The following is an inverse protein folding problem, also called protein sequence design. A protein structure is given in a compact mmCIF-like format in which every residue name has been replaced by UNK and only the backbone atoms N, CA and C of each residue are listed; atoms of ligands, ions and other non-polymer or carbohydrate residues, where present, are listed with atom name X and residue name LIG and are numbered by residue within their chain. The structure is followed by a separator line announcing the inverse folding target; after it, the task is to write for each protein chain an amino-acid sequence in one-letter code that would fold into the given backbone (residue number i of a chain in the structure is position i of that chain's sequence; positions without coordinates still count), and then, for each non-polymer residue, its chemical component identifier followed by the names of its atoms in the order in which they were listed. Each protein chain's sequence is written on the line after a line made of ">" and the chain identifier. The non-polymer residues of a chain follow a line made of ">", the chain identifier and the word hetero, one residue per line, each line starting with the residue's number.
data_IF_566516937234
#
_entry.id   IF_566516937234
#
_cell.length_a   1.000
_cell.length_b   1.000
_cell.length_c   1.000
_cell.angle_alpha   90.00
_cell.angle_beta   90.00
_cell.angle_gamma   90.00
#
_symmetry.space_group_name_H-M   'P 1'
#
loop_
_entity.id
_entity.type
_entity.pdbx_description
1 polymer ?
#
# COMPACT_ATOMS: atom_id res chain seq x y z
N UNK A 1 -28.78 -13.79 0.39
CA UNK A 1 -27.37 -13.13 -0.16
C UNK A 1 -25.93 -13.91 -0.23
N UNK A 2 -25.51 -13.85 -1.82
CA UNK A 2 -24.23 -15.22 -1.43
C UNK A 2 -23.00 -14.04 -1.94
N UNK A 3 -22.05 -14.89 -0.26
CA UNK A 3 -20.80 -14.00 0.13
C UNK A 3 -19.39 -14.88 -0.32
N UNK A 4 -19.63 -16.23 -1.20
CA UNK A 4 -19.10 -17.00 -1.94
C UNK A 4 -17.97 -16.67 -2.80
N UNK A 5 -17.16 -16.33 -2.69
CA UNK A 5 -15.63 -16.46 -3.86
C UNK A 5 -16.40 -16.54 -5.32
N UNK A 6 -16.32 -15.85 -6.48
CA UNK A 6 -16.88 -16.24 -7.72
C UNK A 6 -15.27 -17.02 -8.31
N UNK A 7 -15.69 -17.80 -9.39
CA UNK A 7 -14.41 -18.92 -9.76
C UNK A 7 -13.27 -17.52 -10.18
N UNK A 8 -13.14 -16.45 -10.73
CA UNK A 8 -12.02 -15.90 -10.80
C UNK A 8 -11.51 -15.42 -9.48
N UNK A 9 -12.06 -15.02 -8.69
CA UNK A 9 -11.81 -14.90 -7.82
C UNK A 9 -10.87 -15.53 -6.60
N UNK A 10 -11.35 -17.28 -6.83
CA UNK A 10 -10.59 -18.22 -6.01
C UNK A 10 -9.59 -18.12 -7.08
N UNK A 11 -9.82 -17.96 -8.31
CA UNK A 11 -8.26 -18.16 -9.00
C UNK A 11 -6.97 -17.23 -8.88
N UNK A 12 -7.19 -16.33 -8.60
CA UNK A 12 -6.59 -15.30 -8.42
C UNK A 12 -6.15 -15.12 -7.19
N UNK A 13 -6.89 -15.90 -5.60
CA UNK A 13 -6.00 -15.90 -4.51
C UNK A 13 -5.56 -17.21 -4.45
N UNK A 14 -6.15 -18.30 -4.88
CA UNK A 14 -4.93 -19.48 -5.64
C UNK A 14 -3.62 -19.48 -5.95
N UNK A 15 -3.48 -18.30 -6.90
CA UNK A 15 -2.41 -18.00 -7.62
C UNK A 15 -1.01 -17.25 -6.75
N UNK A 16 -2.01 -15.85 -5.56
CA UNK A 16 -1.80 -16.06 -4.87
C UNK A 16 -1.13 -16.14 -3.58
N UNK A 17 -1.79 -17.30 -3.20
CA UNK A 17 -1.17 -18.19 -2.56
C UNK A 17 0.16 -18.68 -2.73
N UNK A 18 -0.13 -19.53 -3.79
CA UNK A 18 1.48 -20.08 -4.13
C UNK A 18 2.40 -19.18 -4.46
N UNK A 19 2.37 -17.89 -4.37
CA UNK A 19 3.62 -16.53 -4.87
C UNK A 19 3.42 -16.40 -3.53
N UNK A 20 2.97 -16.49 -2.12
CA UNK A 20 2.91 -16.32 -0.95
C UNK A 20 3.90 -17.17 -0.27
N UNK A 21 3.58 -18.79 -0.82
CA UNK A 21 4.58 -19.79 0.17
C UNK A 21 6.36 -19.53 0.14
N UNK A 22 6.77 -18.80 -1.09
CA UNK A 22 8.08 -18.45 -0.98
C UNK A 22 8.55 -17.44 0.00
N UNK A 23 7.19 -16.67 0.85
CA UNK A 23 7.54 -15.48 2.00
C UNK A 23 7.24 -16.24 3.32
N UNK A 24 6.95 -17.41 3.54
CA UNK A 24 6.21 -17.79 4.69
C UNK A 24 6.95 -17.70 5.83
N UNK A 25 8.01 -17.80 5.64
CA UNK A 25 9.45 -18.26 6.17
C UNK A 25 10.81 -16.69 6.58
N UNK A 26 10.50 -16.34 7.78
CA UNK A 26 11.51 -15.08 7.41
C UNK A 26 12.94 -15.99 7.51
N UNK A 27 13.94 -14.82 7.11
CA UNK A 27 15.39 -15.32 7.26
C UNK A 27 15.92 -15.62 8.67
N UNK A 28 16.45 -16.53 8.67
CA UNK A 28 16.97 -17.25 9.99
C UNK A 28 17.95 -16.08 11.20
N UNK A 29 18.51 -15.52 9.97
CA UNK A 29 19.50 -14.67 10.84
C UNK A 29 19.08 -12.90 10.23
N UNK A 30 17.76 -13.03 10.48
CA UNK A 30 17.55 -11.29 10.67
C UNK A 30 17.05 -11.11 12.20
N UNK A 31 17.59 -9.60 12.30
CA UNK A 31 17.57 -8.99 13.37
C UNK A 31 16.65 -7.79 13.82
N UNK A 32 16.10 -7.08 12.59
CA UNK A 32 15.84 -6.08 12.83
C UNK A 32 14.13 -5.72 12.86
N UNK A 33 13.69 -4.86 13.40
CA UNK A 33 12.48 -4.62 13.88
C UNK A 33 11.18 -5.15 12.62
N UNK A 34 11.80 -4.62 11.47
CA UNK A 34 10.87 -4.88 9.84
C UNK A 34 11.48 -5.49 8.99
N UNK A 35 10.94 -6.66 8.78
CA UNK A 35 11.71 -7.65 7.28
C UNK A 35 11.27 -6.92 6.28
N UNK A 36 11.86 -5.69 5.59
CA UNK A 36 11.46 -5.48 4.36
C UNK A 36 12.88 -5.65 3.37
N UNK A 37 11.71 -6.31 2.22
CA UNK A 37 12.62 -6.75 0.89
C UNK A 37 11.62 -6.42 0.12
N UNK A 38 12.22 -6.06 -1.01
CA UNK A 38 11.55 -5.53 -2.31
C UNK A 38 10.93 -6.87 -3.07
N UNK A 39 11.53 -7.57 -3.18
CA UNK A 39 11.25 -9.11 -3.54
C UNK A 39 9.63 -9.46 -3.76
N UNK A 40 9.05 -9.49 -2.29
CA UNK A 40 8.04 -9.73 -1.75
C UNK A 40 6.90 -8.48 -3.48
N UNK A 41 7.67 -7.29 -2.96
CA UNK A 41 6.80 -6.47 -3.55
C UNK A 41 6.67 -6.45 -5.13
N UNK A 42 7.81 -7.25 -5.45
CA UNK A 42 8.34 -7.34 -7.26
C UNK A 42 7.40 -8.81 -8.02
N UNK A 43 7.52 -9.29 -6.99
CA UNK A 43 7.02 -10.46 -7.29
C UNK A 43 5.64 -10.26 -7.34
N UNK A 44 4.61 -9.26 -6.57
CA UNK A 44 3.35 -9.19 -6.66
C UNK A 44 3.23 -7.77 -7.95
N UNK A 45 4.30 -7.33 -8.40
CA UNK A 45 4.20 -6.26 -9.56
C UNK A 45 4.24 -7.05 -10.50
N UNK A 46 5.15 -8.04 -10.57
CA UNK A 46 5.56 -8.56 -12.18
C UNK A 46 4.30 -9.55 -11.88
N UNK A 47 3.64 -10.29 -11.20
CA UNK A 47 2.19 -10.79 -11.12
C UNK A 47 1.07 -10.41 -11.23
N UNK A 48 0.70 -8.55 -11.90
CA UNK A 48 0.03 -7.96 -12.22
C UNK A 48 -1.27 -7.69 -10.71
N UNK A 49 -0.86 -8.08 -9.33
CA UNK A 49 -1.99 -8.54 -8.41
C UNK A 49 -2.38 -6.98 -8.24
N UNK A 50 -1.42 -5.93 -7.99
CA UNK A 50 -2.18 -4.61 -8.18
C UNK A 50 -3.17 -3.74 -9.08
N UNK A 51 -3.51 -4.40 -9.99
CA UNK A 51 -4.17 -4.26 -10.77
C UNK A 51 -5.48 -4.52 -10.59
N UNK A 52 -6.15 -5.78 -9.45
CA UNK A 52 -7.26 -6.52 -9.50
C UNK A 52 -8.46 -5.82 -8.94
N UNK A 53 -8.58 -4.70 -8.31
CA UNK A 53 -9.37 -3.69 -8.22
C UNK A 53 -10.01 -3.06 -9.18
N UNK A 54 -9.34 -2.78 -10.20
CA UNK A 54 -9.83 -2.26 -11.76
C UNK A 54 -10.66 -3.76 -12.46
N UNK A 55 -10.10 -4.69 -12.65
CA UNK A 55 -10.78 -5.86 -12.98
C UNK A 55 -11.80 -5.96 -12.82
N UNK A 56 -13.33 -5.98 -13.34
CA UNK A 56 -14.62 -5.84 -12.89
C UNK A 56 -15.20 -7.58 -11.99
N UNK A 57 -14.35 -8.17 -12.90
CA UNK A 57 -14.91 -9.71 -12.20
C UNK A 57 -14.12 -9.72 -10.84
N UNK A 58 -12.77 -9.05 -10.17
CA UNK A 58 -11.97 -9.47 -9.02
C UNK A 58 -12.94 -8.72 -8.11
N UNK A 59 -12.33 -6.87 -8.87
CA UNK A 59 -12.87 -5.68 -7.75
C UNK A 59 -12.10 -5.51 -6.68
N UNK A 60 -12.92 -4.96 -5.64
CA UNK A 60 -12.07 -4.17 -4.63
C UNK A 60 -12.11 -4.97 -3.55
N UNK A 61 -12.95 -6.42 -3.58
CA UNK A 61 -13.27 -7.21 -2.86
C UNK A 61 -12.21 -8.40 -2.70
N UNK A 62 -11.50 -8.74 -4.28
CA UNK A 62 -10.59 -9.17 -3.97
C UNK A 62 -9.03 -9.01 -3.84
N UNK A 63 -9.20 -7.69 -4.06
CA UNK A 63 -7.83 -7.03 -3.73
C UNK A 63 -8.04 -7.12 -1.79
N UNK A 64 -8.53 -6.50 -1.14
CA UNK A 64 -8.92 -6.64 0.20
C UNK A 64 -8.50 -8.14 0.61
N UNK A 65 -9.33 -9.00 0.18
CA UNK A 65 -8.40 -10.27 0.36
C UNK A 65 -7.31 -11.01 0.24
N UNK A 66 -6.45 -10.05 -1.01
CA UNK A 66 -5.01 -10.47 -1.08
C UNK A 66 -4.40 -9.65 0.07
N UNK A 67 -4.82 -8.34 0.46
CA UNK A 67 -4.16 -7.65 1.60
C UNK A 67 -4.26 -8.21 2.81
N UNK A 68 -5.45 -9.57 3.26
CA UNK A 68 -5.56 -9.72 4.27
C UNK A 68 -4.57 -11.10 4.16
N UNK A 69 -4.31 -11.89 3.05
CA UNK A 69 -3.51 -12.94 2.70
C UNK A 69 -2.09 -12.52 3.21
N UNK A 70 -1.56 -11.46 2.48
CA UNK A 70 -0.21 -11.12 2.43
C UNK A 70 0.08 -10.27 3.64
N UNK A 71 -1.15 -9.70 4.58
CA UNK A 71 -0.82 -9.24 6.08
C UNK A 71 -0.03 -10.38 6.70
N UNK A 72 -0.70 -11.99 6.48
CA UNK A 72 0.15 -12.91 7.65
C UNK A 72 1.50 -13.26 7.28
N UNK A 73 2.16 -12.54 6.09
CA UNK A 73 3.35 -12.38 6.09
C UNK A 73 4.58 -12.12 6.76
N UNK A 74 5.84 -12.56 7.45
CA UNK A 74 6.59 -11.81 8.28
C UNK A 74 6.90 -11.00 7.21
N UNK A 75 6.89 -10.27 5.63
CA UNK A 75 7.40 -9.79 5.48
C UNK A 75 6.54 -8.54 5.41
N UNK A 76 7.46 -7.28 5.84
CA UNK A 76 6.97 -5.70 5.61
C UNK A 76 7.19 -5.17 4.19
N UNK A 77 5.76 -5.23 3.73
CA UNK A 77 5.52 -4.56 2.34
C UNK A 77 4.35 -3.58 2.23
N UNK A 78 4.78 -2.67 1.27
CA UNK A 78 3.42 -1.65 1.23
C UNK A 78 1.90 -2.22 0.02
N UNK A 79 1.51 -2.60 0.57
CA UNK A 79 0.26 -3.54 -0.25
C UNK A 79 -0.88 -3.05 -0.31
N UNK A 80 -1.53 -2.47 1.00
CA UNK A 80 -2.59 -1.86 1.57
C UNK A 80 -3.31 -0.49 0.18
N UNK A 81 -2.18 0.80 0.73
CA UNK A 81 -3.01 1.75 -0.09
C UNK A 81 -2.86 1.22 -1.61
N UNK A 82 -1.30 0.82 -2.26
CA UNK A 82 -1.36 0.15 -3.67
C UNK A 82 -2.41 -0.19 -4.05
N UNK A 83 -2.69 -1.70 -2.80
CA UNK A 83 -4.29 -2.07 -3.85
C UNK A 83 -5.81 -1.76 -3.26
N UNK A 84 -5.51 -1.28 -2.80
CA UNK A 84 -7.13 -0.40 -2.02
C UNK A 84 -7.23 0.64 -2.21
N UNK A 85 -6.49 1.90 -2.09
CA UNK A 85 -6.41 3.48 -2.37
C UNK A 85 -6.33 3.75 -3.25
N UNK A 86 -4.81 2.98 -4.48
CA UNK A 86 -4.40 3.26 -5.44
C UNK A 86 -5.35 3.82 -6.77
N UNK A 87 -6.08 2.14 -6.83
CA UNK A 87 -7.28 2.04 -7.88
C UNK A 87 -8.40 3.79 -7.75
N UNK A 88 -8.70 4.01 -6.68
CA UNK A 88 -9.52 4.98 -6.45
C UNK A 88 -8.97 6.40 -6.67
N UNK A 89 -7.68 6.64 -6.92
CA UNK A 89 -7.05 8.19 -7.70
C UNK A 89 -7.66 8.12 -8.85
N UNK A 90 -7.73 9.19 -9.43
CA UNK A 90 -7.93 9.49 -10.49
C UNK A 90 -5.83 9.83 -11.03
N UNK A 91 -5.98 9.53 -12.64
CA UNK A 91 -4.68 9.25 -12.88
C UNK A 91 -3.82 7.95 -12.28
N UNK A 92 -2.42 8.13 -13.10
CA UNK A 92 -1.27 6.94 -12.67
C UNK A 92 -0.79 7.43 -11.87
N UNK A 93 -0.39 7.00 -10.08
CA UNK A 93 0.60 7.30 -9.25
C UNK A 93 1.41 6.05 -9.10
N UNK A 94 2.63 6.23 -9.30
CA UNK A 94 3.68 5.53 -8.66
C UNK A 94 3.66 5.00 -7.38
N UNK A 95 3.81 3.80 -7.36
CA UNK A 95 3.96 3.07 -6.32
C UNK A 95 5.30 2.83 -5.14
N UNK A 96 5.55 2.62 -3.99
CA UNK A 96 4.60 2.84 -3.09
C UNK A 96 3.83 3.96 -2.80
N UNK A 97 2.61 3.47 -2.23
CA UNK A 97 1.85 5.00 -1.29
C UNK A 97 2.38 5.16 0.18
N UNK A 98 2.15 6.11 0.23
CA UNK A 98 2.34 6.32 1.99
C UNK A 98 1.04 7.11 2.38
N UNK A 99 0.88 7.69 3.66
CA UNK A 99 -0.03 8.31 4.32
C UNK A 99 0.50 9.35 4.80
N UNK A 100 0.65 10.21 4.66
CA UNK A 100 1.19 11.30 5.78
C UNK A 100 0.38 12.28 6.73
N UNK A 101 -0.44 12.09 7.70
CA UNK A 101 -1.34 12.84 8.55
C UNK A 101 -0.71 13.75 9.33
N UNK A 102 -1.13 15.56 9.24
CA UNK A 102 -0.80 16.32 9.54
C UNK A 102 0.85 16.17 10.75
N UNK A 103 1.56 16.19 9.07
CA UNK A 103 3.32 15.88 9.23
C UNK A 103 3.16 14.77 9.96
N UNK A 104 2.53 14.00 10.82
CA UNK A 104 3.65 12.88 11.59
C UNK A 104 3.69 12.10 10.98
N UNK A 105 4.94 11.17 11.26
CA UNK A 105 5.88 10.16 10.86
C UNK A 105 4.61 8.97 10.88
N UNK A 106 4.71 8.50 9.11
CA UNK A 106 3.92 7.43 8.91
C UNK A 106 4.80 6.03 8.29
N UNK A 107 3.83 4.92 8.48
CA UNK A 107 4.39 3.74 7.74
C UNK A 107 4.64 3.96 5.94
N UNK A 108 5.69 3.37 5.73
CA UNK A 108 6.20 3.19 4.49
C UNK A 108 6.82 4.97 3.76
N UNK A 109 6.34 5.40 4.54
CA UNK A 109 6.70 7.37 3.73
C UNK A 109 8.42 7.58 3.63
N UNK A 110 8.87 6.83 3.95
CA UNK A 110 10.57 6.69 3.51
C UNK A 110 10.54 6.38 2.45
N UNK A 111 10.52 5.48 1.58
CA UNK A 111 10.32 4.49 0.13
C UNK A 111 9.17 4.88 -0.51
N UNK A 112 8.39 5.79 -0.35
CA UNK A 112 6.78 5.71 -1.02
C UNK A 112 7.39 6.29 -2.04
N UNK A 113 6.75 6.65 -3.32
CA UNK A 113 6.98 6.52 -4.57
C UNK A 113 5.56 7.95 -4.47
N UNK A 114 4.59 7.62 -4.00
CA UNK A 114 3.55 8.86 -3.64
C UNK A 114 3.25 9.14 -2.44
N UNK A 115 2.75 10.16 -1.86
CA UNK A 115 2.51 10.80 -0.61
C UNK A 115 0.65 10.79 -0.47
N UNK A 116 0.11 10.29 -0.16
CA UNK A 116 -1.86 10.97 0.22
C UNK A 116 -0.99 11.64 1.92
N UNK A 117 -1.40 12.99 1.24
CA UNK A 117 -1.24 14.72 2.61
C UNK A 117 -3.02 14.30 2.99
N UNK A 118 -2.94 14.18 4.43
CA UNK A 118 -3.93 14.65 5.48
C UNK A 118 -3.74 15.86 6.19
N UNK A 119 -4.00 17.15 5.71
CA UNK A 119 -3.59 18.13 6.36
C UNK A 119 -5.02 19.14 6.86
N UNK A 120 -5.53 18.73 8.10
CA UNK A 120 -6.86 18.35 8.50
C UNK A 120 -7.89 18.03 7.60
N UNK A 121 -8.83 19.15 6.83
CA UNK A 121 -10.01 18.62 6.19
C UNK A 121 -9.59 18.59 4.68
N UNK A 122 -7.76 19.23 4.55
CA UNK A 122 -7.53 18.41 2.87
C UNK A 122 -7.32 16.99 3.02
N UNK A 123 -7.32 16.67 1.53
CA UNK A 123 -6.56 15.31 0.97
C UNK A 123 -6.08 16.21 -0.03
N UNK A 124 -4.51 15.29 -0.07
CA UNK A 124 -3.62 15.90 -1.25
C UNK A 124 -3.24 14.55 -1.59
N UNK A 125 -2.23 14.74 -3.18
CA UNK A 125 -1.58 13.60 -3.17
C UNK A 125 0.09 14.56 -3.84
N UNK A 126 1.02 14.21 -3.70
CA UNK A 126 2.58 14.39 -3.50
C UNK A 126 3.06 13.24 -4.56
N UNK A 127 3.49 13.39 -5.88
CA UNK A 127 4.67 12.24 -6.56
C UNK A 127 6.25 12.57 -5.36
N UNK A 128 6.52 12.04 -4.51
CA UNK A 128 7.30 12.36 -3.27
C UNK A 128 9.17 12.62 -4.24
N UNK A 129 9.46 14.01 -4.44
CA UNK A 129 10.57 14.13 -5.09
C UNK A 129 11.48 13.36 -4.37
N UNK A 130 12.62 12.94 -4.81
CA UNK A 130 14.31 12.56 -3.87
C UNK A 130 14.32 13.26 -3.15
N UNK A 131 14.46 12.56 -1.64
CA UNK A 131 15.08 13.05 -0.85
C UNK A 131 14.09 14.00 0.71
N UNK A 132 12.74 13.65 -0.12
CA UNK A 132 12.03 15.02 0.60
C UNK A 132 11.29 14.43 1.74
N UNK A 133 11.40 13.00 1.93
CA UNK A 133 11.33 12.20 3.22
C UNK A 133 12.60 11.86 4.08
N UNK A 134 12.36 11.33 4.98
CA UNK A 134 13.43 10.90 6.09
C UNK A 134 13.04 9.81 6.80
N UNK A 135 13.84 8.05 6.75
CA UNK A 135 13.49 7.30 8.47
C UNK A 135 13.34 8.01 9.00
N UNK A 136 12.67 7.46 10.11
CA UNK A 136 12.16 7.42 11.40
C UNK A 136 12.56 6.85 12.10
N UNK A 137 13.60 6.17 13.38
CA UNK A 137 13.57 5.06 13.94
C UNK A 137 12.51 4.75 14.73
N UNK A 138 11.94 3.60 14.71
CA UNK A 138 10.38 3.27 15.44
C UNK A 138 10.75 1.80 15.77
N UNK A 139 10.25 1.58 17.14
CA UNK A 139 9.81 0.08 17.43
C UNK A 139 8.97 -0.18 16.79
N UNK A 140 7.76 0.51 16.36
CA UNK A 140 7.11 -0.28 14.95
C UNK A 140 7.55 -1.31 14.41
N UNK A 141 7.14 -2.28 13.81
CA UNK A 141 7.72 -3.24 12.82
C UNK A 141 7.55 -2.73 11.70
N UNK A 142 7.61 -1.73 11.70
CA UNK A 142 7.20 -1.26 9.62
C UNK A 142 8.79 -0.41 9.67
N UNK A 143 8.74 0.31 8.46
CA UNK A 143 9.67 1.22 7.58
C UNK A 143 8.71 2.75 8.36
N UNK A 144 9.45 3.61 9.24
CA UNK A 144 8.77 4.70 9.53
C UNK A 144 9.10 5.24 8.95
N UNK A 145 8.67 7.02 8.33
CA UNK A 145 9.60 7.49 7.57
C UNK A 145 8.39 9.52 8.16
N UNK A 146 9.36 10.33 7.90
CA UNK A 146 8.22 11.79 7.55
C UNK A 146 9.07 12.28 6.57
N UNK A 147 7.87 13.67 6.12
CA UNK A 147 8.83 14.53 4.83
C UNK A 147 9.92 15.20 6.15
N UNK A 148 10.53 15.89 5.41
CA UNK A 148 11.80 16.79 5.88
C UNK A 148 11.10 18.22 6.24
N UNK A 149 10.50 18.97 5.23
CA UNK A 149 10.10 20.10 5.32
C UNK A 149 7.87 20.04 5.24
N UNK A 150 7.24 21.15 5.28
CA UNK A 150 6.08 20.91 4.20
C UNK A 150 6.27 21.00 2.78
N UNK A 151 6.06 19.73 2.05
CA UNK A 151 5.79 19.82 1.21
C UNK A 151 4.40 20.31 0.29
N UNK A 152 4.70 20.89 -0.42
CA UNK A 152 3.68 21.57 -1.71
C UNK A 152 2.75 20.21 -2.12
N UNK A 153 1.67 20.18 -2.13
CA UNK A 153 1.19 19.13 -2.78
C UNK A 153 -0.55 18.87 -3.50
N UNK A 154 -0.91 18.59 -4.51
CA UNK A 154 -1.86 18.71 -5.17
C UNK A 154 -3.25 18.39 -4.26
N UNK A 155 -4.12 19.30 -3.59
CA UNK A 155 -5.26 19.17 -3.30
C UNK A 155 -6.12 17.84 -4.31
N UNK A 156 -6.74 17.37 -3.78
CA UNK A 156 -7.78 16.61 -3.86
C UNK A 156 -9.44 17.53 -3.99
N UNK A 157 -9.96 17.27 -5.03
CA UNK A 157 -11.43 17.83 -5.24
C UNK A 157 -12.48 17.06 -3.98
N UNK A 158 -13.44 18.35 -3.76
CA UNK A 158 -14.09 17.18 -2.57
C UNK A 158 -14.68 15.95 -2.56
N UNK A 159 -15.12 15.60 -4.14
CA UNK A 159 -15.63 14.79 -4.12
C UNK A 159 -14.58 13.49 -4.07
N UNK A 160 -13.01 13.78 -5.01
CA UNK A 160 -12.31 12.34 -4.98
C UNK A 160 -11.76 12.22 -3.03
N UNK A 161 -11.68 13.79 -2.55
CA UNK A 161 -11.12 13.54 -1.41
C UNK A 161 -12.09 12.78 -0.59
N UNK A 162 -13.67 13.04 -0.93
CA UNK A 162 -14.40 12.11 0.12
C UNK A 162 -14.75 10.97 0.02
N UNK A 163 -14.09 10.28 -1.30
CA UNK A 163 -13.69 9.42 -1.86
C UNK A 163 -12.95 8.39 -1.37
N UNK A 164 -11.62 9.34 -0.91
CA UNK A 164 -10.58 8.37 -0.32
C UNK A 164 -10.42 8.46 0.99
N UNK A 165 -11.28 9.58 1.70
CA UNK A 165 -11.47 9.03 3.11
C UNK A 165 -12.34 8.08 3.30
N UNK A 166 -13.20 7.24 2.14
CA UNK A 166 -14.11 5.95 2.52
C UNK A 166 -12.89 5.07 3.06
N UNK A 167 -11.82 4.76 2.64
CA UNK A 167 -10.70 4.01 2.39
C UNK A 167 -9.57 4.52 3.44
N UNK A 168 -9.62 5.10 4.05
CA UNK A 168 -8.27 5.68 4.96
C UNK A 168 -9.35 5.43 6.41
#
# INVERSE_FOLDING_TARGET
>A
MDFSPNPDQIALNSALDKLAENFKTPPTDFRRFALLDNSLDQALENGGFFEAANIPELGPVSAAMMVETLARLPYTAEVALSMLVRPQLEGDWPRPLALVENGRPGRFVAEAATLIILDGDQVGLLSAPAGATVKVESLFAYPMGKTKEQLAFTPLDNTQASRIRTWL
#
